data_IF_289481255703
#
_entry.id   IF_289481255703
#
_cell.length_a   1.000
_cell.length_b   1.000
_cell.length_c   1.000
_cell.angle_alpha   90.00
_cell.angle_beta   90.00
_cell.angle_gamma   90.00
#
_symmetry.space_group_name_H-M   'P 1'
#
loop_
_entity.id
_entity.type
_entity.pdbx_description
1 polymer ?
#
# COMPACT_ATOMS: atom_id res chain seq x y z
N UNK A 1 10.80 -20.80 -29.17
CA UNK A 1 10.61 -20.73 -28.10
C UNK A 1 10.11 -22.17 -26.94
N UNK A 2 11.39 -22.47 -26.41
CA UNK A 2 11.29 -24.19 -25.78
C UNK A 2 9.88 -23.90 -24.97
N UNK A 3 9.65 -25.04 -25.02
CA UNK A 3 8.71 -25.62 -24.25
C UNK A 3 8.37 -25.49 -22.71
N UNK A 4 10.24 -25.70 -22.28
CA UNK A 4 10.11 -25.47 -20.86
C UNK A 4 10.29 -23.95 -20.48
N UNK A 5 10.57 -23.18 -21.31
CA UNK A 5 10.55 -21.49 -21.09
C UNK A 5 9.18 -20.97 -20.75
N UNK A 6 8.35 -21.77 -21.68
CA UNK A 6 6.83 -21.60 -21.44
C UNK A 6 6.07 -21.93 -19.99
N UNK A 7 6.49 -23.64 -19.70
CA UNK A 7 6.18 -23.87 -18.42
C UNK A 7 6.63 -22.63 -17.39
N UNK A 8 8.03 -22.44 -17.47
CA UNK A 8 8.64 -21.63 -16.56
C UNK A 8 7.62 -20.18 -16.33
N UNK A 9 7.77 -19.61 -17.17
CA UNK A 9 6.33 -18.55 -17.26
C UNK A 9 4.99 -18.84 -16.55
N UNK A 10 4.90 -19.87 -16.82
CA UNK A 10 3.18 -20.31 -16.21
C UNK A 10 3.17 -20.48 -15.00
N UNK A 11 4.31 -21.55 -14.22
CA UNK A 11 4.19 -21.46 -13.01
C UNK A 11 4.56 -19.76 -12.19
N UNK A 12 5.08 -18.56 -12.82
CA UNK A 12 5.38 -17.28 -12.28
C UNK A 12 3.85 -16.38 -12.45
N UNK A 13 3.36 -16.76 -13.17
CA UNK A 13 1.87 -16.53 -13.91
C UNK A 13 0.67 -16.88 -12.42
N UNK A 14 0.90 -18.11 -12.22
CA UNK A 14 0.06 -18.83 -11.37
C UNK A 14 0.22 -18.60 -9.83
N UNK A 15 1.98 -18.57 -9.73
CA UNK A 15 2.25 -17.85 -8.22
C UNK A 15 1.80 -16.20 -8.33
N UNK A 16 1.83 -15.58 -9.34
CA UNK A 16 1.07 -14.27 -9.11
C UNK A 16 -0.20 -13.73 -9.06
N UNK A 17 -1.52 -15.03 -9.59
CA UNK A 17 -2.32 -15.33 -9.63
C UNK A 17 -3.02 -15.16 -7.78
N UNK A 18 -1.75 -16.55 -7.29
CA UNK A 18 -2.64 -16.82 -5.98
C UNK A 18 -2.29 -15.98 -4.78
N UNK A 19 -1.11 -14.90 -5.39
CA UNK A 19 -0.52 -13.40 -4.40
C UNK A 19 -1.88 -12.59 -4.44
N UNK A 20 -2.48 -12.03 -5.94
CA UNK A 20 -3.46 -11.55 -6.10
C UNK A 20 -4.62 -11.70 -5.66
N UNK A 21 -5.06 -13.14 -5.44
CA UNK A 21 -6.37 -13.55 -4.45
C UNK A 21 -6.22 -13.17 -3.32
N UNK A 22 -4.93 -13.63 -2.77
CA UNK A 22 -4.90 -13.76 -1.18
C UNK A 22 -4.57 -12.20 -0.60
N UNK A 23 -4.32 -11.13 -1.78
CA UNK A 23 -4.43 -9.42 -0.97
C UNK A 23 -5.83 -9.12 -0.70
N UNK A 24 -5.65 -8.58 -0.43
CA UNK A 24 -6.84 -7.41 0.43
C UNK A 24 -6.27 -5.94 -0.10
N UNK A 25 -5.37 -5.77 -0.39
CA UNK A 25 -5.01 -4.69 -1.47
C UNK A 25 -3.00 -4.67 -2.12
N UNK A 26 -3.57 -4.27 -2.92
CA UNK A 26 -2.21 -4.10 -4.46
C UNK A 26 -1.62 -2.77 -4.34
N UNK A 27 -0.66 -2.62 -4.14
CA UNK A 27 -0.07 -1.03 -4.49
C UNK A 27 0.71 -1.39 -5.56
N UNK A 28 1.18 -0.61 -6.69
CA UNK A 28 2.29 -0.21 -7.60
C UNK A 28 3.08 0.72 -7.32
N UNK A 29 4.46 0.62 -6.89
CA UNK A 29 5.16 1.75 -7.10
C UNK A 29 6.50 1.89 -7.83
N UNK A 30 6.76 3.06 -8.32
CA UNK A 30 8.12 3.19 -9.21
C UNK A 30 9.37 3.29 -8.02
N UNK A 31 10.26 2.22 -8.01
CA UNK A 31 11.41 2.03 -7.38
C UNK A 31 12.91 2.35 -7.60
N UNK A 32 12.83 2.85 -9.24
CA UNK A 32 13.98 3.46 -9.67
C UNK A 32 14.44 4.62 -8.59
N UNK A 33 15.99 4.44 -8.28
CA UNK A 33 16.69 5.13 -8.03
C UNK A 33 17.61 4.63 -6.39
N UNK A 34 16.94 3.84 -6.13
CA UNK A 34 17.15 3.15 -4.74
C UNK A 34 18.44 2.62 -4.59
N UNK A 35 19.43 3.29 -3.44
CA UNK A 35 20.13 2.37 -3.15
C UNK A 35 20.09 0.70 -2.45
N UNK A 36 21.08 -0.04 -2.80
CA UNK A 36 20.95 -1.22 -2.31
C UNK A 36 20.38 -1.46 -0.67
N UNK A 37 21.04 -0.27 0.51
CA UNK A 37 20.96 -0.33 1.71
C UNK A 37 19.39 0.78 2.01
N UNK A 38 18.95 1.25 1.15
CA UNK A 38 17.60 1.44 0.85
C UNK A 38 16.27 0.41 1.05
N UNK A 39 16.98 -0.01 -0.64
CA UNK A 39 15.69 -1.17 -0.75
C UNK A 39 15.86 -1.98 0.65
N UNK A 40 16.44 -2.62 0.95
CA UNK A 40 16.94 -3.55 1.69
C UNK A 40 16.26 -3.18 3.29
N UNK A 41 16.24 -1.77 3.78
CA UNK A 41 15.53 -1.02 4.96
C UNK A 41 14.42 -1.10 4.82
N UNK A 42 13.49 -0.35 3.22
CA UNK A 42 12.40 -0.44 3.17
C UNK A 42 11.61 -2.38 2.96
N UNK A 43 12.36 -2.87 2.40
CA UNK A 43 12.19 -4.96 2.60
C UNK A 43 12.02 -4.87 3.61
N UNK A 44 12.71 -4.73 5.13
CA UNK A 44 12.92 -4.65 6.35
C UNK A 44 11.60 -4.45 6.82
N UNK A 45 11.20 -3.63 6.43
CA UNK A 45 9.39 -2.43 7.04
C UNK A 45 8.76 -3.04 6.50
N UNK A 46 8.76 -3.44 5.45
CA UNK A 46 7.50 -3.83 4.56
C UNK A 46 7.14 -5.65 5.48
N UNK A 47 7.99 -6.12 6.38
CA UNK A 47 8.28 -7.41 6.19
C UNK A 47 7.85 -7.08 7.80
N UNK A 48 8.31 -6.20 8.52
CA UNK A 48 7.53 -6.24 9.84
C UNK A 48 5.92 -5.96 10.11
N UNK A 49 5.28 -5.27 8.78
CA UNK A 49 4.01 -5.36 8.93
C UNK A 49 3.21 -6.02 7.62
N UNK A 50 3.79 -7.22 7.43
CA UNK A 50 3.48 -8.85 6.81
C UNK A 50 3.20 -8.37 5.48
N UNK A 51 3.60 -7.45 4.87
CA UNK A 51 3.35 -6.97 3.48
C UNK A 51 4.69 -7.42 2.67
N UNK A 52 3.78 -8.36 1.11
CA UNK A 52 5.03 -8.84 0.24
C UNK A 52 5.34 -8.10 -0.52
N UNK A 53 6.68 -7.54 -0.33
CA UNK A 53 6.91 -6.77 -1.88
C UNK A 53 7.63 -7.48 -2.76
N UNK A 54 7.22 -7.91 -3.79
CA UNK A 54 7.69 -8.63 -5.10
C UNK A 54 7.96 -7.36 -6.33
N UNK A 55 8.92 -7.62 -7.16
CA UNK A 55 8.98 -7.34 -8.69
C UNK A 55 8.82 -8.34 -9.54
N UNK A 56 8.05 -8.17 -10.35
CA UNK A 56 7.82 -9.22 -12.04
C UNK A 56 7.72 -8.29 -12.65
N UNK A 57 7.89 -9.16 -14.40
CA UNK A 57 7.72 -8.26 -15.29
C UNK A 57 6.66 -8.10 -15.58
N UNK A 58 6.23 -6.98 -16.36
CA UNK A 58 4.99 -6.62 -16.30
C UNK A 58 3.54 -7.43 -17.35
N UNK A 59 5.02 -7.80 -18.14
CA UNK A 59 4.01 -8.45 -19.14
C UNK A 59 3.00 -9.47 -18.77
N UNK A 60 3.84 -10.30 -17.29
CA UNK A 60 3.78 -11.42 -16.80
C UNK A 60 2.35 -11.12 -15.97
N UNK A 61 2.74 -9.96 -15.56
CA UNK A 61 1.61 -9.26 -14.30
C UNK A 61 0.08 -9.14 -15.09
N UNK A 62 0.47 -8.39 -16.48
CA UNK A 62 -0.84 -8.44 -17.85
C UNK A 62 -1.39 -9.60 -17.88
N UNK A 63 -0.94 -10.70 -18.12
CA UNK A 63 -1.61 -12.11 -18.35
C UNK A 63 -1.59 -12.48 -16.94
N UNK A 64 -1.19 -12.34 -15.90
CA UNK A 64 -1.87 -13.30 -14.47
C UNK A 64 -3.53 -12.50 -13.94
N UNK A 65 -3.47 -10.99 -14.32
CA UNK A 65 -4.96 -10.00 -14.16
C UNK A 65 -5.84 -10.67 -15.03
N UNK A 66 -5.51 -10.50 -16.52
CA UNK A 66 -6.49 -11.00 -17.88
C UNK A 66 -7.59 -11.97 -17.15
N UNK A 67 -8.75 -11.10 -17.49
CA UNK A 67 -9.92 -12.02 -17.34
C UNK A 67 -10.36 -12.12 -16.02
N UNK A 68 -9.40 -11.55 -14.69
CA UNK A 68 -9.98 -11.23 -13.40
C UNK A 68 -10.46 -9.82 -13.27
N UNK A 69 -10.96 -9.78 -11.61
CA UNK A 69 -11.28 -8.36 -11.92
C UNK A 69 -10.39 -6.89 -11.49
N UNK A 70 -9.33 -7.75 -11.73
CA UNK A 70 -7.78 -6.82 -11.36
C UNK A 70 -7.36 -6.50 -13.05
N UNK A 71 -8.07 -6.93 -13.97
CA UNK A 71 -8.09 -6.56 -15.48
C UNK A 71 -7.89 -4.47 -15.73
N UNK A 72 -8.39 -3.86 -14.64
CA UNK A 72 -8.32 -2.47 -15.01
C UNK A 72 -7.18 -1.46 -14.05
N UNK A 73 -6.30 -2.83 -13.71
CA UNK A 73 -4.84 -2.01 -13.40
C UNK A 73 -4.19 -2.12 -14.96
N UNK A 74 -4.51 -3.29 -15.92
CA UNK A 74 -3.64 -3.02 -17.24
C UNK A 74 -3.98 -2.30 -18.07
N UNK A 75 -5.29 -1.26 -18.11
CA UNK A 75 -5.60 -1.18 -18.93
C UNK A 75 -4.99 0.69 -18.46
N UNK A 76 -4.63 0.76 -17.45
CA UNK A 76 -3.77 2.47 -17.04
C UNK A 76 -2.17 2.05 -17.31
N UNK A 77 -1.44 3.33 -17.25
CA UNK A 77 -0.36 3.94 -17.41
C UNK A 77 0.57 3.07 -16.35
N UNK A 78 -0.05 2.13 -15.27
CA UNK A 78 0.24 1.72 -13.98
C UNK A 78 1.64 0.45 -13.99
N UNK A 79 1.58 0.00 -14.96
CA UNK A 79 2.36 -1.48 -15.67
C UNK A 79 2.97 -0.72 -16.90
N UNK A 80 3.49 0.52 -16.64
CA UNK A 80 4.55 1.02 -17.72
C UNK A 80 5.84 0.82 -16.60
N UNK A 81 7.16 0.54 -17.92
CA UNK A 81 8.41 1.12 -16.99
C UNK A 81 8.21 0.46 -15.84
N UNK A 82 9.73 0.73 -14.92
CA UNK A 82 9.91 -0.15 -13.41
C UNK A 82 8.73 -0.23 -12.88
N UNK A 83 8.03 -1.21 -12.53
CA UNK A 83 7.20 -1.62 -11.52
C UNK A 83 7.17 -2.78 -10.45
N UNK A 84 6.87 -2.31 -9.50
CA UNK A 84 7.23 -3.13 -7.84
C UNK A 84 5.82 -3.40 -7.39
N UNK A 85 5.21 -4.24 -6.73
CA UNK A 85 3.87 -4.80 -6.08
C UNK A 85 4.08 -5.23 -5.00
N UNK A 86 3.12 -4.03 -4.06
CA UNK A 86 3.48 -4.41 -2.54
C UNK A 86 1.73 -5.22 -2.03
N UNK A 87 2.18 -6.51 -1.75
CA UNK A 87 0.69 -7.27 -1.64
C UNK A 87 0.27 -7.27 -0.13
N UNK A 88 -1.20 -6.57 0.30
CA UNK A 88 -1.19 -6.43 1.68
C UNK A 88 -1.90 -7.19 1.71
N UNK A 89 -2.06 -7.90 3.18
CA UNK A 89 -3.04 -9.28 3.60
C UNK A 89 -4.32 -8.45 4.22
N UNK A 90 -4.26 -8.59 5.81
CA UNK A 90 -5.45 -8.22 6.59
C UNK A 90 -5.15 -6.49 7.07
N UNK A 91 -4.27 -5.96 6.82
CA UNK A 91 -4.08 -4.36 6.82
C UNK A 91 -3.96 -4.04 5.19
N UNK A 92 -5.27 -3.64 4.70
CA UNK A 92 -4.98 -2.89 3.29
C UNK A 92 -4.57 -1.96 3.36
N UNK A 93 -3.86 -0.75 4.23
CA UNK A 93 -3.36 0.07 4.31
C UNK A 93 -1.84 0.26 4.83
N UNK A 94 -1.72 -1.15 5.33
CA UNK A 94 -0.60 -1.33 5.49
C UNK A 94 0.88 -0.87 4.68
N UNK A 95 1.00 -1.73 3.49
CA UNK A 95 1.64 -1.20 2.06
C UNK A 95 1.50 -0.34 1.62
N UNK A 96 0.57 1.15 1.53
CA UNK A 96 0.91 2.06 0.98
C UNK A 96 1.46 3.03 2.04
N UNK A 97 0.87 2.83 3.28
CA UNK A 97 1.40 3.40 4.99
C UNK A 97 3.21 3.54 4.80
N UNK A 98 3.67 2.49 4.61
CA UNK A 98 5.15 2.05 4.68
C UNK A 98 5.24 2.61 3.56
N UNK A 99 5.28 2.34 2.35
CA UNK A 99 5.62 3.18 1.04
C UNK A 99 5.45 4.36 0.64
N UNK A 100 4.29 5.47 1.58
CA UNK A 100 4.62 6.72 1.59
C UNK A 100 5.59 7.28 2.49
N UNK A 101 5.69 6.50 3.71
CA UNK A 101 7.26 7.28 4.49
C UNK A 101 8.54 6.63 3.79
N UNK A 102 8.54 5.55 3.11
CA UNK A 102 9.84 5.56 2.33
C UNK A 102 9.86 6.53 1.40
N UNK A 103 9.14 6.89 0.00
CA UNK A 103 8.39 7.82 -0.57
C UNK A 103 9.25 9.20 0.28
N UNK A 104 8.68 9.41 1.32
CA UNK A 104 8.95 11.06 1.78
C UNK A 104 10.48 11.23 2.17
N UNK A 105 11.21 9.90 2.74
CA UNK A 105 12.20 9.74 3.08
C UNK A 105 13.32 9.71 1.99
N UNK A 106 13.11 8.89 0.84
CA UNK A 106 13.77 8.74 0.02
C UNK A 106 13.96 9.36 -1.13
N UNK A 107 12.50 10.20 -1.38
CA UNK A 107 12.07 10.90 -2.37
C UNK A 107 12.53 10.69 -4.16
N UNK A 108 12.80 9.63 -4.24
CA UNK A 108 13.12 8.69 -5.26
C UNK A 108 11.90 7.96 -5.91
N UNK A 109 11.07 7.80 -5.07
CA UNK A 109 10.20 6.70 -5.64
C UNK A 109 8.83 7.37 -5.57
N UNK A 110 7.68 6.74 -6.60
CA UNK A 110 6.52 6.91 -6.95
C UNK A 110 5.77 6.28 -6.99
N UNK A 111 4.39 6.59 -6.32
CA UNK A 111 3.44 5.48 -6.20
C UNK A 111 2.36 5.93 -7.92
N UNK A 112 2.28 4.63 -8.35
CA UNK A 112 1.95 4.30 -9.61
C UNK A 112 0.37 3.76 -10.00
N UNK A 113 0.02 3.77 -8.86
CA UNK A 113 -1.55 3.59 -8.91
C UNK A 113 -1.67 1.85 -7.95
N UNK A 114 -2.93 1.59 -7.49
CA UNK A 114 -3.25 0.51 -7.07
C UNK A 114 -4.84 -0.25 -6.97
N UNK A 115 -4.52 -0.90 -6.38
CA UNK A 115 -6.22 -2.10 -6.39
C UNK A 115 -6.60 -2.13 -4.67
N UNK A 116 -7.39 -1.65 -4.38
CA UNK A 116 -8.13 -2.14 -3.05
C UNK A 116 -9.60 -2.26 -2.87
N UNK A 117 -9.74 -3.56 -2.43
CA UNK A 117 -11.58 -3.60 -2.16
C UNK A 117 -12.22 -3.93 -3.53
N UNK A 118 -11.49 -4.09 -4.41
CA UNK A 118 -12.08 -4.08 -5.76
C UNK A 118 -12.21 -3.00 -7.05
N UNK A 119 -11.63 -1.96 -6.34
CA UNK A 119 -11.55 -0.55 -7.05
C UNK A 119 -9.96 -0.19 -7.34
N UNK A 120 -9.86 0.09 -8.41
CA UNK A 120 -8.18 0.78 -9.20
C UNK A 120 -8.85 2.01 -8.72
N UNK A 121 -7.16 2.32 -7.86
CA UNK A 121 -6.94 3.73 -7.45
C UNK A 121 -6.01 4.52 -8.27
N UNK A 122 -5.89 5.41 -8.72
CA UNK A 122 -4.96 6.42 -9.43
C UNK A 122 -3.77 6.88 -8.33
N UNK A 123 -3.16 7.60 -8.90
CA UNK A 123 -1.66 7.75 -7.71
C UNK A 123 -2.29 8.97 -6.82
N UNK A 124 -2.84 9.70 -6.96
CA UNK A 124 -3.34 10.83 -6.00
C UNK A 124 -4.03 10.14 -4.98
N UNK A 125 -5.30 9.15 -5.59
CA UNK A 125 -6.39 8.50 -4.48
C UNK A 125 -5.11 7.60 -3.61
N UNK A 126 -4.29 6.88 -3.71
CA UNK A 126 -3.27 6.04 -3.68
C UNK A 126 -2.81 6.23 -2.22
N UNK A 127 -1.93 8.40 -2.88
CA UNK A 127 -1.58 8.96 -1.79
C UNK A 127 -2.37 9.20 -0.84
N UNK A 128 -3.52 9.45 -0.86
CA UNK A 128 -4.69 9.85 0.42
C UNK A 128 -5.02 8.53 1.58
N UNK A 129 -5.33 7.29 0.30
CA UNK A 129 -5.26 6.41 1.06
C UNK A 129 -3.70 5.82 1.99
N UNK A 130 -2.94 5.93 1.55
CA UNK A 130 -1.51 5.59 2.30
C UNK A 130 -1.38 6.90 3.59
N UNK A 131 -2.11 8.09 3.87
CA UNK A 131 -2.27 8.72 4.97
C UNK A 131 -3.66 8.27 6.01
N UNK A 132 -4.30 7.34 5.87
CA UNK A 132 -5.40 6.29 6.55
C UNK A 132 -4.00 5.95 7.29
N UNK A 133 -4.00 5.74 9.06
CA UNK A 133 -3.34 5.03 9.55
C UNK A 133 -4.30 3.34 10.38
N UNK A 134 -3.07 3.09 10.51
CA UNK A 134 -3.94 1.56 10.92
C UNK A 134 -5.10 1.29 11.81
N UNK A 135 -5.88 0.27 12.05
CA UNK A 135 -7.54 -0.07 12.12
C UNK A 135 -7.07 -0.10 13.89
N UNK A 136 -6.01 -0.33 14.94
CA UNK A 136 -5.59 0.01 15.77
C UNK A 136 -5.79 1.63 16.45
N UNK A 137 -4.73 2.80 15.61
CA UNK A 137 -5.13 4.01 15.44
C UNK A 137 -6.03 4.75 15.46
N UNK A 138 -7.17 3.93 14.09
CA UNK A 138 -8.14 4.57 13.85
C UNK A 138 -9.40 4.14 15.30
N UNK A 139 -9.43 3.06 15.82
CA UNK A 139 -10.51 2.54 16.42
C UNK A 139 -10.08 4.07 18.13
N UNK A 140 -8.73 4.15 18.44
CA UNK A 140 -8.27 5.38 19.18
C UNK A 140 -8.50 6.26 19.01
N UNK A 141 -8.41 7.06 17.74
CA UNK A 141 -9.20 7.89 17.17
C UNK A 141 -10.31 8.17 17.60
N UNK A 142 -11.40 7.44 16.88
CA UNK A 142 -13.04 6.99 17.40
C UNK A 142 -13.47 7.29 18.74
N UNK A 143 -12.55 6.55 19.84
CA UNK A 143 -13.24 6.45 21.28
C UNK A 143 -12.28 7.77 21.46
N UNK A 144 -11.53 8.51 21.42
CA UNK A 144 -11.09 9.97 21.61
C UNK A 144 -11.93 10.99 21.43
N UNK A 145 -12.67 10.65 19.98
CA UNK A 145 -13.43 11.42 19.19
C UNK A 145 -14.95 11.43 20.14
N UNK A 146 -15.35 10.00 20.58
CA UNK A 146 -16.50 9.87 21.42
C UNK A 146 -16.29 11.11 22.75
N UNK A 147 -14.83 10.66 23.82
CA UNK A 147 -14.99 11.40 24.55
C UNK A 147 -14.40 13.06 24.62
N UNK A 148 -14.21 13.71 23.73
CA UNK A 148 -13.54 14.78 23.48
C UNK A 148 -14.98 15.39 23.71
N UNK A 149 -15.88 15.83 24.06
CA UNK A 149 -17.21 16.84 24.14
C UNK A 149 -16.84 16.90 26.14
N UNK A 150 -16.64 15.10 26.75
CA UNK A 150 -16.59 15.84 27.93
C UNK A 150 -15.40 16.48 28.33
N UNK A 151 -13.79 15.79 27.34
CA UNK A 151 -12.49 16.22 28.16
C UNK A 151 -12.04 17.93 27.71
N UNK A 152 -13.45 18.58 26.26
CA UNK A 152 -13.02 19.68 26.14
C UNK A 152 -14.28 20.73 27.01
N UNK A 153 -15.48 19.80 27.87
CA UNK A 153 -15.94 20.32 28.95
C UNK A 153 -14.67 20.87 30.24
N UNK A 154 -14.06 20.02 30.36
CA UNK A 154 -13.49 19.47 31.73
C UNK A 154 -11.98 20.59 31.29
N UNK A 155 -11.52 20.79 30.12
CA UNK A 155 -10.41 22.17 29.85
C UNK A 155 -10.85 23.13 29.88
N UNK A 156 -12.41 23.37 29.98
CA UNK A 156 -12.42 24.96 29.27
C UNK A 156 -13.12 25.24 31.07
N UNK A 157 -13.42 24.50 32.31
CA UNK A 157 -13.89 25.04 33.66
C UNK A 157 -12.45 24.80 33.89
N UNK A 158 -11.48 24.12 33.60
CA UNK A 158 -9.86 24.44 34.16
C UNK A 158 -9.60 25.78 33.69
N UNK A 159 -9.62 26.04 32.78
CA UNK A 159 -8.96 27.28 32.09
C UNK A 159 -9.72 28.35 32.96
N UNK A 160 -10.98 28.15 33.28
CA UNK A 160 -11.93 29.84 33.89
C UNK A 160 -11.49 29.79 35.01
N UNK A 161 -11.14 28.69 35.99
CA UNK A 161 -10.53 28.40 37.45
C UNK A 161 -9.17 29.00 37.63
N UNK A 162 -8.02 28.89 36.50
CA UNK A 162 -7.20 29.51 36.28
C UNK A 162 -6.74 30.54 36.10
N UNK A 163 -8.21 31.13 35.75
CA UNK A 163 -7.97 32.91 35.33
C UNK A 163 -8.36 33.81 36.11
N UNK A 164 -9.56 32.99 37.17
CA UNK A 164 -10.23 33.40 38.34
C UNK A 164 -9.18 33.58 39.57
N UNK A 165 -8.23 32.65 39.52
CA UNK A 165 -7.22 32.69 40.34
C UNK A 165 -5.49 33.39 40.17
#
# INVERSE_FOLDING_TARGET
MSVEAKKAKQVVIDEIKGKFEKAGSIVAVDYLGLTVAEADKMRADLRKEGVDFTVYKNTLIKRAIDGTEFAGLADGDVLKGSTALAFSGEDATAGARVLAKAIKEYKKMAFKGGFVEGHVYDKAQIEEFASIPGRDVLIARFMGSIQSPMTKLALTLKAIAEKDA
#
